data_IF_739614058066
#
_entry.id   IF_739614058066
#
_cell.length_a   1.000
_cell.length_b   1.000
_cell.length_c   1.000
_cell.angle_alpha   90.00
_cell.angle_beta   90.00
_cell.angle_gamma   90.00
#
_symmetry.space_group_name_H-M   'P 1'
#
loop_
_entity.id
_entity.type
_entity.pdbx_description
1 polymer ?
#
# COMPACT_ATOMS: atom_id res chain seq x y z
N UNK A 1 -17.91 -7.91 -18.39
CA UNK A 1 -16.51 -7.24 -17.91
C UNK A 1 -16.05 -7.73 -16.74
N UNK A 2 -14.55 -7.71 -16.35
CA UNK A 2 -13.78 -8.19 -15.91
C UNK A 2 -14.20 -6.64 -14.42
N UNK A 3 -14.32 -7.12 -13.42
CA UNK A 3 -14.43 -6.44 -11.46
C UNK A 3 -12.84 -5.90 -11.33
N UNK A 4 -12.65 -4.69 -11.55
CA UNK A 4 -11.11 -4.33 -11.14
C UNK A 4 -11.23 -3.53 -9.33
N UNK A 5 -10.66 -3.95 -8.67
CA UNK A 5 -10.84 -3.46 -7.42
C UNK A 5 -8.99 -2.98 -6.90
N UNK A 6 -9.40 -1.53 -6.68
CA UNK A 6 -8.21 -0.76 -5.99
C UNK A 6 -8.31 -0.98 -4.61
N UNK A 7 -6.68 -1.41 -3.98
CA UNK A 7 -6.57 -1.41 -2.79
C UNK A 7 -5.63 -0.74 -2.25
N UNK A 8 -5.83 0.32 -2.06
CA UNK A 8 -5.08 1.76 -1.97
C UNK A 8 -4.78 1.81 -0.19
N UNK A 9 -3.49 3.19 0.06
CA UNK A 9 -3.71 3.16 1.56
C UNK A 9 -2.29 3.57 1.63
N UNK A 10 -1.40 4.33 2.75
CA UNK A 10 -0.17 4.92 2.60
C UNK A 10 0.84 4.39 3.32
N UNK A 11 2.04 4.53 3.35
CA UNK A 11 2.95 3.55 3.21
C UNK A 11 2.88 3.05 4.56
N UNK A 12 2.95 1.77 4.26
CA UNK A 12 2.97 0.77 5.97
C UNK A 12 1.79 0.20 6.51
N UNK A 13 0.83 0.63 5.55
CA UNK A 13 -0.71 0.49 6.13
C UNK A 13 -0.55 -0.84 5.96
N UNK A 14 -0.38 -2.13 5.86
CA UNK A 14 -0.83 -3.05 5.11
C UNK A 14 -1.53 -3.56 4.00
N UNK A 15 -2.03 -3.02 3.29
CA UNK A 15 -2.13 -3.49 2.00
C UNK A 15 -2.11 -5.02 1.68
N UNK A 16 -0.69 -5.35 1.68
CA UNK A 16 -0.67 -6.67 0.77
C UNK A 16 -0.96 -7.76 2.33
N UNK A 17 -0.90 -6.89 3.16
CA UNK A 17 -1.72 -8.45 4.24
C UNK A 17 -3.32 -8.19 4.39
N UNK A 18 -3.66 -7.21 3.96
CA UNK A 18 -5.21 -7.18 3.53
C UNK A 18 -5.67 -7.74 2.34
N UNK A 19 -4.79 -7.82 1.46
CA UNK A 19 -5.15 -8.51 -0.35
C UNK A 19 -5.01 -9.79 -0.35
N UNK A 20 -3.77 -10.40 0.81
CA UNK A 20 -3.72 -11.92 1.14
C UNK A 20 -5.08 -12.61 1.38
N UNK A 21 -5.97 -12.05 2.77
CA UNK A 21 -6.85 -12.30 3.23
C UNK A 21 -7.97 -12.13 2.39
N UNK A 22 -8.27 -10.91 1.72
CA UNK A 22 -9.18 -10.99 0.58
C UNK A 22 -9.41 -11.81 -0.44
N UNK A 23 -8.05 -11.87 -1.04
CA UNK A 23 -7.90 -12.71 -2.11
C UNK A 23 -8.01 -14.37 -1.89
N UNK A 24 -7.97 -14.66 -0.45
CA UNK A 24 -8.00 -16.03 0.00
C UNK A 24 -9.88 -16.09 0.25
N UNK A 25 -10.41 -15.18 0.64
CA UNK A 25 -11.54 -15.01 0.54
C UNK A 25 -12.12 -15.33 -0.99
N UNK A 26 -12.25 -14.58 -1.84
CA UNK A 26 -12.66 -14.69 -3.17
C UNK A 26 -12.43 -15.87 -3.78
N UNK A 27 -11.13 -16.66 -3.75
CA UNK A 27 -10.92 -17.66 -4.33
C UNK A 27 -11.41 -19.12 -3.66
N UNK A 28 -11.89 -18.69 -2.26
CA UNK A 28 -12.82 -19.94 -1.32
C UNK A 28 -13.89 -19.24 -2.04
N UNK A 29 -14.68 -18.47 -2.32
CA UNK A 29 -16.39 -18.44 -3.14
C UNK A 29 -16.08 -18.66 -4.53
N UNK A 30 -14.81 -19.26 -4.90
CA UNK A 30 -14.61 -19.66 -6.23
C UNK A 30 -14.57 -18.85 -7.45
N UNK A 31 -14.06 -17.68 -6.83
CA UNK A 31 -13.50 -16.91 -8.08
C UNK A 31 -12.23 -17.03 -8.97
N UNK A 32 -12.23 -16.68 -10.19
CA UNK A 32 -11.14 -16.41 -10.73
C UNK A 32 -10.30 -15.21 -10.57
N UNK A 33 -9.36 -14.73 -10.01
CA UNK A 33 -9.03 -13.69 -9.78
C UNK A 33 -7.16 -13.60 -10.11
N UNK A 34 -7.09 -12.33 -10.56
CA UNK A 34 -5.43 -11.59 -11.07
C UNK A 34 -5.06 -10.27 -10.12
N UNK A 35 -4.03 -10.82 -9.53
CA UNK A 35 -3.31 -9.63 -8.75
C UNK A 35 -2.33 -8.71 -9.04
N UNK A 36 -2.28 -7.58 -9.34
CA UNK A 36 -1.28 -6.63 -10.16
C UNK A 36 -0.90 -6.07 -9.01
N UNK A 37 0.72 -6.37 -8.45
CA UNK A 37 1.36 -5.12 -7.71
C UNK A 37 1.44 -4.12 -8.62
N UNK A 38 1.71 -2.90 -8.37
CA UNK A 38 2.04 -1.81 -9.55
C UNK A 38 2.58 -1.11 -8.42
N UNK A 39 4.20 -1.26 -8.06
CA UNK A 39 4.96 -0.60 -7.47
C UNK A 39 6.08 -0.01 -8.09
N UNK A 40 6.38 1.82 -8.52
CA UNK A 40 7.95 2.22 -8.61
C UNK A 40 9.32 1.67 -8.28
N UNK A 41 9.20 0.83 -7.66
CA UNK A 41 10.12 0.71 -6.64
C UNK A 41 11.20 -0.66 -7.26
N UNK A 42 12.03 -0.25 -7.48
CA UNK A 42 12.97 -1.33 -8.61
C UNK A 42 13.16 -2.87 -8.05
N UNK A 43 12.61 -2.62 -7.23
CA UNK A 43 12.57 -4.79 -6.11
C UNK A 43 11.26 -4.52 -5.64
N UNK A 44 10.54 -5.49 -5.88
CA UNK A 44 8.99 -5.46 -5.85
C UNK A 44 9.17 -6.77 -4.66
N UNK A 45 9.45 -6.44 -3.42
CA UNK A 45 9.57 -7.58 -1.96
C UNK A 45 8.08 -7.57 -1.91
N UNK A 46 6.98 -6.80 -2.11
CA UNK A 46 5.31 -7.82 -1.80
C UNK A 46 4.83 -8.98 -2.43
N UNK A 47 5.31 -8.90 -3.14
CA UNK A 47 4.69 -10.00 -4.33
C UNK A 47 5.18 -11.35 -3.74
N UNK A 48 6.44 -11.60 -2.69
CA UNK A 48 7.04 -12.33 -2.62
C UNK A 48 6.26 -13.02 -1.32
N UNK A 49 5.27 -11.88 -0.46
CA UNK A 49 4.11 -12.60 0.42
C UNK A 49 3.12 -13.15 -0.11
N UNK A 50 2.38 -12.92 -1.32
CA UNK A 50 1.45 -12.80 -2.28
C UNK A 50 1.81 -14.49 -2.87
N UNK A 51 3.37 -15.24 -2.99
CA UNK A 51 3.26 -15.83 -3.99
C UNK A 51 2.60 -17.36 -3.46
N UNK A 52 2.07 -17.35 -2.17
CA UNK A 52 1.57 -18.45 -1.82
C UNK A 52 -0.29 -18.57 -2.35
N UNK A 53 -0.76 -17.67 -2.63
CA UNK A 53 -1.82 -17.47 -3.34
C UNK A 53 -1.59 -18.08 -4.88
N UNK A 54 -0.94 -18.13 -5.41
CA UNK A 54 -0.59 -18.73 -6.77
C UNK A 54 -1.31 -19.94 -7.21
N UNK A 55 -2.17 -19.89 -8.01
CA UNK A 55 -2.74 -21.12 -8.07
C UNK A 55 -3.76 -20.97 -9.54
N UNK A 56 -4.25 -22.20 -9.96
CA UNK A 56 -4.87 -22.13 -11.13
C UNK A 56 -6.55 -21.34 -11.10
N UNK A 57 -6.47 -20.78 -9.95
CA UNK A 57 -7.86 -19.68 -9.57
C UNK A 57 -7.10 -18.09 -9.33
N UNK A 58 -5.84 -18.10 -9.01
CA UNK A 58 -4.73 -16.83 -8.58
C UNK A 58 -3.68 -16.41 -9.25
N UNK A 59 -3.95 -15.54 -10.12
CA UNK A 59 -2.79 -15.54 -11.02
C UNK A 59 -1.42 -14.11 -10.43
N UNK A 60 -0.56 -14.02 -10.14
CA UNK A 60 0.04 -12.54 -10.00
C UNK A 60 0.95 -12.04 -10.98
N UNK A 61 0.91 -10.94 -10.72
CA UNK A 61 1.48 -10.15 -12.21
C UNK A 61 2.15 -8.69 -11.20
N UNK A 62 3.04 -8.32 -11.97
CA UNK A 62 4.15 -7.19 -11.32
C UNK A 62 4.21 -6.19 -12.49
N UNK A 63 4.18 -4.94 -11.92
CA UNK A 63 4.50 -3.88 -12.66
C UNK A 63 5.49 -2.69 -11.64
N UNK A 64 6.63 -3.28 -12.14
CA UNK A 64 8.12 -2.87 -11.51
C UNK A 64 8.82 -2.08 -12.40
N UNK A 65 9.28 -0.87 -11.72
CA UNK A 65 10.97 0.08 -12.59
C UNK A 65 9.99 0.70 -13.55
N UNK A 66 10.01 2.13 -13.19
CA UNK A 66 9.96 2.84 -15.00
C UNK A 66 11.07 4.05 -15.05
N UNK A 67 11.49 4.31 -16.35
CA UNK A 67 12.11 5.63 -16.02
C UNK A 67 11.38 7.05 -15.41
N UNK A 68 10.01 7.15 -15.74
CA UNK A 68 9.14 8.17 -15.46
C UNK A 68 7.57 7.04 -15.48
N UNK A 69 6.85 8.61 -15.01
CA UNK A 69 5.94 8.25 -14.54
C UNK A 69 4.39 7.48 -15.75
N UNK A 70 4.86 8.00 -16.82
CA UNK A 70 4.79 8.21 -18.52
C UNK A 70 4.49 6.27 -18.87
N UNK A 71 5.77 5.99 -18.53
CA UNK A 71 6.01 4.62 -18.78
C UNK A 71 5.75 3.75 -17.64
N UNK A 72 5.49 4.26 -16.96
CA UNK A 72 4.86 3.29 -15.75
C UNK A 72 3.62 3.32 -16.00
N UNK A 73 2.62 4.22 -16.09
CA UNK A 73 1.77 4.42 -16.61
C UNK A 73 0.93 2.53 -17.59
N UNK A 74 1.89 3.25 -18.77
CA UNK A 74 1.68 2.39 -19.95
C UNK A 74 2.36 0.70 -19.65
N UNK A 75 3.31 0.28 -18.85
CA UNK A 75 3.45 -0.67 -18.44
C UNK A 75 2.03 -1.36 -17.51
N UNK A 76 1.69 -0.31 -16.87
CA UNK A 76 -0.09 -1.14 -15.93
C UNK A 76 -0.73 -1.07 -16.95
N UNK A 77 -1.19 -0.22 -17.68
CA UNK A 77 -2.49 -0.36 -18.88
C UNK A 77 -2.20 -1.45 -19.79
N UNK A 78 -0.50 -2.28 -20.01
CA UNK A 78 -0.30 -3.20 -20.66
C UNK A 78 -0.89 -4.25 -20.03
N UNK A 79 -0.63 -4.45 -18.77
CA UNK A 79 -1.03 -5.52 -17.79
C UNK A 79 -2.25 -5.87 -17.58
N UNK A 80 -2.75 -4.70 -17.59
CA UNK A 80 -4.54 -4.99 -17.74
C UNK A 80 -4.99 -5.31 -18.70
N UNK A 81 -4.51 -4.76 -20.05
CA UNK A 81 -5.01 -5.48 -21.05
C UNK A 81 -4.88 -6.56 -21.34
N UNK A 82 -3.22 -7.34 -20.71
CA UNK A 82 -3.20 -8.58 -20.78
C UNK A 82 -4.27 -9.47 -19.87
N UNK A 83 -4.33 -9.26 -18.76
CA UNK A 83 -4.99 -9.90 -17.81
C UNK A 83 -6.85 -9.64 -18.31
N UNK A 84 -7.13 -9.00 -18.92
CA UNK A 84 -8.55 -8.70 -19.42
C UNK A 84 -9.05 -9.75 -20.59
N UNK A 85 -7.50 -10.28 -21.01
CA UNK A 85 -7.44 -11.44 -22.26
C UNK A 85 -7.96 -12.62 -21.46
N UNK A 86 -7.54 -12.55 -20.15
CA UNK A 86 -7.32 -13.98 -19.64
C UNK A 86 -8.05 -14.61 -18.85
N UNK A 87 -9.92 -14.27 -18.95
CA UNK A 87 -11.14 -14.52 -18.36
C UNK A 87 -11.39 -14.38 -16.70
N UNK A 88 -10.50 -13.76 -16.35
CA UNK A 88 -10.62 -13.46 -14.36
C UNK A 88 -12.00 -12.93 -14.27
N UNK A 89 -12.62 -13.42 -13.27
CA UNK A 89 -13.71 -12.43 -12.68
C UNK A 89 -13.51 -11.50 -12.37
N UNK A 90 -12.46 -11.12 -11.96
CA UNK A 90 -11.58 -9.94 -10.91
C UNK A 90 -10.56 -9.71 -11.03
N UNK A 91 -9.86 -8.71 -10.77
CA UNK A 91 -8.26 -8.07 -10.95
C UNK A 91 -8.67 -7.26 -9.50
N UNK A 92 -7.52 -7.59 -8.68
CA UNK A 92 -7.27 -6.63 -7.05
C UNK A 92 -5.85 -6.24 -7.80
N UNK A 93 -6.02 -4.79 -7.55
CA UNK A 93 -4.66 -3.91 -7.90
C UNK A 93 -4.37 -3.33 -6.26
N UNK A 94 -2.68 -3.23 -6.30
CA UNK A 94 -2.18 -3.03 -5.18
C UNK A 94 -1.19 -1.66 -5.50
N UNK A 95 -1.64 -0.38 -5.76
CA UNK A 95 -0.54 0.27 -6.13
C UNK A 95 0.49 0.80 -5.16
N UNK A 96 1.55 1.38 -5.33
CA UNK A 96 2.84 2.45 -4.28
C UNK A 96 1.72 2.81 -3.70
N UNK A 97 2.42 2.66 -1.92
CA UNK A 97 2.02 3.75 -1.45
C UNK A 97 1.67 5.38 -0.73
N UNK A 98 2.52 5.55 -2.50
CA UNK A 98 2.52 7.30 -2.42
C UNK A 98 1.52 7.00 -3.82
N UNK A 99 0.85 5.85 -4.38
CA UNK A 99 0.27 6.90 -5.51
C UNK A 99 -1.37 7.23 -5.65
N UNK A 100 -1.35 8.70 -6.45
CA UNK A 100 -2.78 9.09 -6.01
C UNK A 100 -3.99 8.41 -7.35
N UNK A 101 -4.59 8.30 -6.70
CA UNK A 101 -5.92 7.45 -6.78
C UNK A 101 -6.37 7.58 -8.02
N UNK A 102 -6.46 9.20 -8.54
CA UNK A 102 -7.28 9.72 -9.85
C UNK A 102 -6.14 8.72 -11.28
N UNK A 103 -4.98 8.63 -10.89
CA UNK A 103 -4.33 8.18 -12.20
C UNK A 103 -5.19 6.52 -11.99
N UNK A 104 -5.70 5.92 -11.43
CA UNK A 104 -6.47 4.53 -11.09
C UNK A 104 -7.47 4.51 -12.40
N UNK A 105 -8.08 5.86 -11.92
CA UNK A 105 -9.71 5.96 -12.75
C UNK A 105 -9.55 6.62 -14.33
N UNK A 106 -8.00 7.21 -14.48
CA UNK A 106 -7.71 7.72 -15.77
C UNK A 106 -7.67 6.47 -17.02
N UNK A 107 -6.61 5.85 -16.22
CA UNK A 107 -6.21 4.27 -16.79
C UNK A 107 -7.25 3.65 -17.24
N UNK A 108 -8.36 3.27 -16.28
CA UNK A 108 -9.54 2.55 -16.66
C UNK A 108 -10.40 3.35 -17.88
N UNK A 109 -10.12 4.54 -17.74
CA UNK A 109 -11.35 5.19 -18.22
C UNK A 109 -10.86 5.38 -20.24
N UNK A 110 -9.31 4.84 -20.02
CA UNK A 110 -8.98 5.22 -21.55
C UNK A 110 -9.28 3.46 -22.65
N UNK A 111 -9.35 3.96 -23.96
CA UNK A 111 -9.52 2.31 -24.47
C UNK A 111 -8.45 1.69 -24.82
N UNK A 112 -8.30 0.01 -24.88
CA UNK A 112 -9.99 -0.25 -24.80
C UNK A 112 -9.83 -1.07 -23.16
N UNK A 113 -9.58 -0.79 -21.99
CA UNK A 113 -9.98 -0.93 -20.71
C UNK A 113 -11.46 -0.64 -20.73
N UNK A 114 -11.92 0.60 -20.79
CA UNK A 114 -13.11 0.25 -20.88
C UNK A 114 -14.12 -0.36 -21.36
N UNK A 115 -13.87 -1.00 -22.09
CA UNK A 115 -14.99 -1.75 -22.66
C UNK A 115 -14.55 -3.62 -22.32
N UNK A 116 -13.43 -3.23 -21.19
CA UNK A 116 -13.31 -4.94 -20.85
C UNK A 116 -13.45 -5.08 -19.06
N UNK A 117 -13.10 -3.51 -18.45
CA UNK A 117 -13.17 -3.50 -16.98
C UNK A 117 -13.95 -2.14 -16.84
N UNK A 118 -15.10 -3.19 -15.48
CA UNK A 118 -15.82 -2.40 -14.69
C UNK A 118 -15.30 -2.35 -13.02
N UNK A 119 -15.33 -0.96 -12.94
CA UNK A 119 -14.54 -0.37 -11.08
C UNK A 119 -15.68 -1.19 -10.37
N UNK A 120 -15.05 -2.34 -9.76
CA UNK A 120 -15.14 -3.00 -8.64
C UNK A 120 -15.43 -1.98 -7.26
N UNK A 121 -14.66 -2.75 -6.24
CA UNK A 121 -14.38 -1.82 -5.13
C UNK A 121 -12.87 -0.77 -4.85
N UNK A 122 -12.93 0.38 -3.94
CA UNK A 122 -12.22 1.16 -4.04
C UNK A 122 -11.73 0.80 -2.26
N UNK A 123 -10.86 0.20 -1.99
CA UNK A 123 -10.80 -0.31 -0.09
C UNK A 123 -9.34 0.85 0.16
N UNK A 124 -9.40 2.11 0.96
CA UNK A 124 -8.59 2.68 1.52
C UNK A 124 -7.60 2.05 2.75
N UNK A 125 -6.65 1.39 2.81
CA UNK A 125 -6.10 0.40 4.23
C UNK A 125 -5.55 1.64 4.89
N UNK A 126 -5.72 2.20 6.21
CA UNK A 126 -5.33 3.56 7.09
C UNK A 126 -4.69 2.68 8.06
N UNK A 127 -3.55 2.53 8.52
CA UNK A 127 -2.67 2.31 9.97
C UNK A 127 -3.46 3.03 10.71
N UNK A 128 -4.02 2.53 11.95
CA UNK A 128 -4.59 3.03 12.84
C UNK A 128 -3.96 3.87 13.85
N UNK A 129 -2.72 3.89 13.91
CA UNK A 129 -1.27 4.65 14.08
C UNK A 129 -1.12 5.60 13.63
N UNK A 130 -1.17 6.02 12.38
CA UNK A 130 -0.75 7.12 11.64
C UNK A 130 -0.07 7.76 11.97
N UNK A 131 0.91 8.11 11.35
CA UNK A 131 2.22 9.27 11.58
C UNK A 131 1.07 10.67 11.97
N UNK A 132 1.14 11.56 13.16
CA UNK A 132 0.95 12.45 13.61
C UNK A 132 0.68 13.88 12.83
N UNK A 133 1.99 14.16 12.02
CA UNK A 133 2.63 15.25 11.64
C UNK A 133 2.74 15.28 10.01
N UNK A 134 1.85 14.96 9.02
CA UNK A 134 2.21 14.75 7.88
C UNK A 134 2.57 16.14 7.22
N UNK A 135 3.25 15.85 6.68
CA UNK A 135 3.30 16.83 4.93
C UNK A 135 1.96 17.25 4.39
N UNK A 136 2.36 18.51 4.23
CA UNK A 136 0.89 18.82 2.79
C UNK A 136 0.70 17.63 1.95
N UNK A 137 1.84 17.34 1.14
CA UNK A 137 2.13 16.41 -0.05
C UNK A 137 1.46 14.67 0.87
N UNK A 138 1.84 14.93 1.82
CA UNK A 138 1.29 13.43 2.42
C UNK A 138 -0.09 13.37 2.80
N UNK A 139 -0.59 14.36 3.57
CA UNK A 139 -1.73 14.27 3.63
C UNK A 139 -2.88 14.72 2.67
N UNK A 140 -2.10 15.20 0.85
CA UNK A 140 -2.98 15.11 0.04
C UNK A 140 -3.49 13.63 -0.02
N UNK A 141 -2.13 13.12 -0.29
CA UNK A 141 -1.98 11.52 -0.42
C UNK A 141 -3.35 10.41 0.38
N UNK A 142 -2.97 11.05 1.27
CA UNK A 142 -3.86 10.43 2.30
C UNK A 142 -5.64 10.51 2.00
N UNK A 143 -5.91 11.70 1.63
CA UNK A 143 -7.27 12.62 1.27
C UNK A 143 -7.88 11.83 0.03
N UNK A 144 -6.67 11.83 -0.81
CA UNK A 144 -6.89 10.85 -2.11
C UNK A 144 -6.77 9.55 -2.37
N UNK A 145 -6.64 8.96 -1.64
CA UNK A 145 -6.49 7.56 -1.35
C UNK A 145 -8.16 7.41 -0.53
N UNK A 146 -8.69 7.86 0.40
CA UNK A 146 -9.77 8.23 1.11
C UNK A 146 -11.30 8.60 0.69
N UNK A 147 -10.95 9.64 -0.08
CA UNK A 147 -12.20 10.45 -0.99
C UNK A 147 -12.91 9.30 -1.83
N UNK A 148 -12.73 8.49 -2.55
CA UNK A 148 -13.35 7.38 -3.24
C UNK A 148 -12.99 5.89 -2.80
N UNK A 149 -12.01 5.52 -1.72
CA UNK A 149 -12.84 4.48 -1.04
C UNK A 149 -14.14 4.33 -0.46
N UNK A 150 -15.00 3.19 -1.29
CA UNK A 150 -16.44 2.38 -0.76
C UNK A 150 -16.21 2.22 1.10
N UNK A 151 -14.79 1.82 1.42
CA UNK A 151 -14.47 1.28 2.42
C UNK A 151 -13.24 1.61 2.84
N UNK A 152 -13.13 2.26 4.16
CA UNK A 152 -11.64 2.62 4.83
C UNK A 152 -11.84 1.57 6.01
N UNK A 153 -10.90 1.22 5.91
CA UNK A 153 -10.37 -0.11 6.63
C UNK A 153 -8.94 0.13 7.74
N UNK A 154 -9.39 0.17 8.91
CA UNK A 154 -8.10 0.95 9.68
C UNK A 154 -7.34 -0.58 10.08
N UNK A 155 -6.11 -0.90 9.94
CA UNK A 155 -4.94 -1.80 10.21
C UNK A 155 -4.72 -1.55 11.50
N UNK A 156 -3.78 -2.90 12.01
CA UNK A 156 -3.16 -2.55 13.41
C UNK A 156 -4.04 -2.22 14.36
N UNK A 157 -5.36 -2.09 14.55
CA UNK A 157 -6.60 -1.58 15.51
C UNK A 157 -5.76 -3.02 16.81
N UNK A 158 -5.72 -3.46 16.91
CA UNK A 158 -5.14 -4.73 18.06
C UNK A 158 -4.20 -3.98 19.00
N UNK A 159 -2.96 -3.46 18.66
CA UNK A 159 -2.12 -3.18 19.28
C UNK A 159 -1.79 -1.09 18.85
N UNK A 160 -3.14 -0.60 18.46
CA UNK A 160 -3.16 0.51 18.90
C UNK A 160 -4.65 1.32 19.79
N UNK A 161 -3.98 1.98 20.68
CA UNK A 161 -5.07 2.62 21.65
C UNK A 161 -6.15 2.70 20.70
N UNK A 162 -7.54 2.99 21.91
CA UNK A 162 -8.76 3.66 21.14
C UNK A 162 -8.79 5.08 21.10
N UNK A 163 -7.94 5.89 22.04
CA UNK A 163 -7.76 7.50 21.72
C UNK A 163 -6.95 7.41 20.62
N UNK A 164 -5.81 6.77 20.16
CA UNK A 164 -5.20 6.86 19.00
C UNK A 164 -5.89 6.87 17.51
N UNK A 165 -6.53 5.60 17.44
CA UNK A 165 -7.98 5.86 16.58
C UNK A 165 -8.86 6.35 16.39
N UNK A 166 -9.21 7.25 17.50
CA UNK A 166 -9.72 8.65 17.23
C UNK A 166 -9.36 9.73 16.80
N UNK A 167 -7.95 9.84 17.02
CA UNK A 167 -6.87 11.03 16.68
C UNK A 167 -7.05 10.45 15.02
N UNK A 168 -6.53 9.44 14.82
CA UNK A 168 -6.46 8.54 13.36
C UNK A 168 -7.66 9.22 12.36
N UNK A 169 -8.98 8.90 12.96
CA UNK A 169 -9.87 9.20 12.17
C UNK A 169 -9.91 10.91 12.05
N UNK A 170 -9.70 10.96 12.82
CA UNK A 170 -9.38 12.63 13.03
C UNK A 170 -9.05 13.73 12.31
N UNK A 171 -7.39 12.76 11.86
CA UNK A 171 -6.25 13.65 10.90
C UNK A 171 -7.34 13.06 9.48
N UNK A 172 -7.71 12.11 9.33
CA UNK A 172 -8.40 11.61 8.06
C UNK A 172 -9.20 12.83 7.55
N UNK A 173 -10.44 13.23 8.88
CA UNK A 173 -11.31 14.63 8.24
C UNK A 173 -10.27 15.20 8.11
N UNK A 174 -9.19 16.10 8.67
CA UNK A 174 -8.92 17.04 8.32
C UNK A 174 -7.96 17.09 7.27
N UNK A 175 -7.48 15.64 6.43
CA UNK A 175 -6.57 15.51 5.40
C UNK A 175 -7.80 16.41 4.26
N UNK A 176 -8.92 15.61 4.46
CA UNK A 176 -10.03 15.83 3.43
C UNK A 176 -10.48 17.55 3.32
N UNK A 177 -10.35 17.67 4.60
CA UNK A 177 -10.74 19.43 5.01
C UNK A 177 -9.97 20.25 3.95
N UNK A 178 -9.06 19.90 4.38
CA UNK A 178 -7.46 20.73 3.77
C UNK A 178 -7.72 20.61 2.12
N UNK A 179 -8.33 19.86 2.00
CA UNK A 179 -8.38 19.66 0.36
C UNK A 179 -9.85 20.07 0.01
N UNK A 180 -10.80 20.60 0.60
CA UNK A 180 -12.18 20.56 0.48
C UNK A 180 -12.87 19.53 0.26
N UNK A 181 -12.33 18.30 1.00
CA UNK A 181 -13.24 17.15 0.64
C UNK A 181 -14.41 17.10 1.73
N UNK A 182 -15.53 16.62 1.46
CA UNK A 182 -16.53 16.03 2.47
C UNK A 182 -15.82 15.05 3.77
N UNK A 183 -16.81 15.71 4.40
CA UNK A 183 -16.46 15.01 6.22
C UNK A 183 -16.26 13.27 5.73
N UNK A 184 -15.73 12.43 6.58
CA UNK A 184 -16.04 10.80 6.37
C UNK A 184 -17.14 10.57 7.28
N UNK A 185 -17.95 9.45 6.49
CA UNK A 185 -18.93 8.83 6.76
C UNK A 185 -18.91 8.18 7.71
N UNK A 186 -19.33 7.00 8.75
CA UNK A 186 -18.75 6.57 9.91
C UNK A 186 -18.99 5.00 9.07
N UNK A 187 -20.20 5.03 8.09
CA UNK A 187 -21.01 4.05 7.92
C UNK A 187 -19.47 3.08 6.65
N UNK A 188 -18.92 4.15 6.19
CA UNK A 188 -17.59 3.75 5.37
C UNK A 188 -16.40 3.28 5.87
N UNK A 189 -16.29 3.52 7.20
CA UNK A 189 -15.08 2.82 8.45
C UNK A 189 -15.57 1.39 8.65
N UNK A 190 -14.16 0.70 8.91
CA UNK A 190 -14.08 -0.60 9.03
C UNK A 190 -13.41 -0.68 10.13
N UNK A 191 -13.62 -0.80 11.54
CA UNK A 191 -12.87 -0.70 12.73
C UNK A 191 -12.82 -2.28 13.09
N UNK A 192 -12.19 -3.06 12.87
CA UNK A 192 -12.01 -4.90 12.97
C UNK A 192 -11.12 -5.32 13.27
N UNK A 193 -10.29 -5.71 14.12
CA UNK A 193 -8.89 -6.64 13.39
C UNK A 193 -9.48 -7.64 12.89
N UNK A 194 -8.25 -7.79 11.83
CA UNK A 194 -8.50 -8.62 10.82
C UNK A 194 -8.56 -10.42 10.80
N UNK A 195 -8.09 -10.83 11.87
CA UNK A 195 -7.99 -11.69 12.39
C UNK A 195 -9.74 -12.75 13.18
N UNK A 196 -10.88 -11.28 13.43
CA UNK A 196 -11.55 -11.57 13.62
C UNK A 196 -13.03 -11.17 12.93
N UNK A 197 -12.42 -10.74 11.05
CA UNK A 197 -13.16 -10.82 10.17
C UNK A 197 -13.70 -12.46 9.63
N UNK A 198 -14.87 -11.83 9.50
CA UNK A 198 -15.70 -13.23 9.49
C UNK A 198 -16.33 -12.98 7.85
N UNK A 199 -16.83 -14.17 7.35
CA UNK A 199 -17.74 -14.31 5.96
C UNK A 199 -17.96 -12.96 5.47
N UNK A 200 -19.53 -12.29 6.58
CA UNK A 200 -20.30 -11.53 6.26
C UNK A 200 -19.32 -10.54 6.28
N UNK A 201 -18.59 -9.85 6.81
CA UNK A 201 -17.68 -8.98 7.06
C UNK A 201 -17.00 -8.80 5.46
N UNK A 202 -16.75 -9.85 5.09
CA UNK A 202 -15.77 -9.99 3.86
C UNK A 202 -16.80 -9.95 2.42
N UNK A 203 -17.80 -10.35 2.97
CA UNK A 203 -19.57 -9.95 1.87
C UNK A 203 -19.83 -8.85 1.85
N UNK A 204 -20.12 -7.94 2.79
CA UNK A 204 -19.57 -6.76 3.07
C UNK A 204 -19.08 -5.52 2.01
N UNK A 205 -17.62 -5.91 2.80
CA UNK A 205 -16.32 -5.14 1.64
C UNK A 205 -16.59 -5.83 0.07
N UNK A 206 -17.45 -6.95 -0.21
CA UNK A 206 -17.21 -7.11 -1.53
C UNK A 206 -18.23 -6.36 -2.84
N UNK A 207 -19.26 -5.99 -1.74
CA UNK A 207 -20.62 -5.19 -2.14
C UNK A 207 -20.25 -3.49 -1.79
N UNK A 208 -18.88 -2.75 -1.23
CA UNK A 208 -18.99 -2.13 -0.69
C UNK A 208 -18.62 -0.71 -2.03
N UNK A 209 -18.21 -1.17 -3.31
CA UNK A 209 -18.43 -0.45 -4.47
C UNK A 209 -17.23 0.86 -4.17
N UNK A 210 -17.48 2.31 -4.69
CA UNK A 210 -16.70 3.08 -4.38
C UNK A 210 -17.40 4.45 -4.35
N UNK A 211 -17.11 5.75 -3.78
CA UNK A 211 -17.58 7.10 -4.22
C UNK A 211 -16.74 8.01 -5.04
N UNK A 212 -18.00 8.39 -5.61
CA UNK A 212 -17.88 9.83 -6.39
C UNK A 212 -17.83 11.02 -5.77
N UNK A 213 -17.33 10.98 -4.52
CA UNK A 213 -16.49 12.25 -3.74
C UNK A 213 -15.41 12.58 -4.19
N UNK A 214 -14.80 14.39 -4.14
CA UNK A 214 -13.90 14.26 -4.94
C UNK A 214 -12.93 15.57 -3.85
N UNK A 215 -11.66 15.84 -3.81
CA UNK A 215 -10.83 16.49 -3.11
C UNK A 215 -10.27 17.51 -4.64
N UNK A 216 -9.33 18.83 -4.27
CA UNK A 216 -9.19 19.83 -5.05
C UNK A 216 -7.49 19.36 -5.05
N UNK A 217 -7.26 19.10 -5.96
CA UNK A 217 -5.83 18.37 -6.44
C UNK A 217 -4.76 19.33 -5.91
N UNK A 218 -3.97 18.41 -5.62
CA UNK A 218 -2.47 19.58 -5.20
C UNK A 218 -1.88 18.38 -6.21
N UNK A 219 -1.25 19.99 -7.08
CA UNK A 219 -0.15 19.47 -8.11
C UNK A 219 1.34 19.49 -7.48
N UNK A 220 2.10 18.65 -7.53
CA UNK A 220 3.39 18.66 -7.12
C UNK A 220 4.25 17.21 -7.71
N UNK A 221 5.84 17.19 -7.53
CA UNK A 221 6.07 15.71 -8.08
C UNK A 221 6.05 14.50 -7.37
N UNK A 222 5.66 13.56 -7.15
CA UNK A 222 5.51 12.33 -6.39
C UNK A 222 7.22 12.00 -6.09
N UNK A 223 8.24 12.07 -6.96
CA UNK A 223 9.71 11.27 -6.91
C UNK A 223 10.25 12.54 -5.99
N UNK A 224 9.63 14.15 -6.20
CA UNK A 224 10.60 14.68 -5.78
C UNK A 224 9.95 15.07 -3.81
N UNK A 225 8.93 14.67 -3.74
CA UNK A 225 8.04 14.66 -2.31
C UNK A 225 8.89 13.48 -1.88
N UNK A 226 9.04 12.22 -2.51
CA UNK A 226 8.60 10.86 -1.63
C UNK A 226 10.21 10.32 -2.06
N UNK A 227 10.85 10.00 -1.84
CA UNK A 227 12.11 9.06 -2.30
C UNK A 227 12.55 8.18 -1.51
N UNK A 228 12.83 6.98 -2.24
CA UNK A 228 13.33 5.68 -2.00
C UNK A 228 14.50 5.64 -2.01
N UNK A 229 15.39 4.57 -1.14
CA UNK A 229 16.86 4.71 -1.26
C UNK A 229 16.80 3.34 -1.04
N UNK A 230 17.67 2.14 -2.13
CA UNK A 230 17.70 1.16 -1.85
C UNK A 230 19.20 0.37 -1.19
N UNK A 231 19.45 -0.51 -0.62
CA UNK A 231 20.79 -0.43 0.24
C UNK A 231 20.74 -2.24 -0.21
N UNK A 232 21.62 -3.03 -0.92
CA UNK A 232 21.67 -4.45 -1.15
C UNK A 232 23.08 -4.60 -0.42
N UNK A 233 23.07 -6.37 -0.04
CA UNK A 233 24.47 -6.93 0.65
C UNK A 233 24.31 -6.35 2.18
N UNK A 234 23.39 -6.46 2.74
CA UNK A 234 23.83 -5.88 3.81
C UNK A 234 22.99 -7.06 4.95
N UNK A 235 24.48 -7.12 5.79
CA UNK A 235 24.44 -8.89 6.43
C UNK A 235 24.19 -8.05 7.80
N UNK A 236 23.23 -7.38 8.57
CA UNK A 236 22.85 -7.33 9.98
C UNK A 236 21.91 -8.40 10.37
N UNK A 237 22.27 -8.66 11.61
CA UNK A 237 21.00 -9.03 12.52
C UNK A 237 20.52 -8.47 12.92
N UNK A 238 19.17 -9.00 13.55
CA UNK A 238 18.19 -8.30 13.98
C UNK A 238 18.07 -7.36 14.87
N UNK A 239 18.80 -7.06 15.81
CA UNK A 239 18.81 -6.27 16.77
C UNK A 239 19.63 -5.42 16.47
N UNK A 240 20.90 -5.61 15.44
CA UNK A 240 21.73 -4.35 15.29
C UNK A 240 21.01 -3.75 14.00
N UNK A 241 20.30 -4.79 13.05
CA UNK A 241 19.09 -3.68 11.86
C UNK A 241 18.03 -2.61 12.70
N UNK A 242 17.63 -3.29 13.82
CA UNK A 242 16.27 -2.06 14.38
C UNK A 242 17.13 -1.33 15.13
N UNK A 243 18.72 -2.03 16.14
CA UNK A 243 18.95 -0.42 16.74
C UNK A 243 19.33 0.70 15.50
N UNK A 244 20.20 -0.09 14.46
CA UNK A 244 20.48 1.06 13.03
C UNK A 244 19.26 2.52 12.37
N UNK A 245 17.65 1.71 12.46
CA UNK A 245 16.63 2.08 12.07
C UNK A 245 16.33 3.21 13.06
N UNK A 246 16.06 2.67 14.14
CA UNK A 246 16.04 3.65 15.82
C UNK A 246 16.61 5.20 15.68
N UNK A 247 18.02 4.64 15.56
CA UNK A 247 18.71 5.74 15.12
C UNK A 247 18.57 6.77 14.15
N UNK A 248 17.98 6.46 12.86
CA UNK A 248 17.92 6.64 11.52
C UNK A 248 16.55 7.51 11.83
N UNK A 249 15.68 6.80 12.10
CA UNK A 249 14.42 7.94 12.69
C UNK A 249 14.94 9.20 13.84
N UNK A 250 15.60 9.16 14.46
CA UNK A 250 15.54 10.01 15.11
C UNK A 250 16.45 11.23 15.08
N UNK A 251 17.64 11.01 14.17
CA UNK A 251 18.64 11.97 13.01
C UNK A 251 17.87 12.63 12.34
N UNK A 252 17.95 13.92 12.77
CA UNK A 252 16.87 14.64 12.05
C UNK A 252 17.53 15.35 10.78
N UNK A 253 19.37 14.57 10.61
CA UNK A 253 20.38 14.91 9.57
C UNK A 253 20.07 13.71 8.40
N UNK A 254 19.18 13.01 8.68
CA UNK A 254 18.56 12.17 7.82
C UNK A 254 17.61 12.29 6.66
N UNK A 255 16.96 13.49 7.16
CA UNK A 255 15.74 13.57 6.35
C UNK A 255 14.63 13.32 7.46
N UNK A 256 13.43 13.13 6.85
CA UNK A 256 11.61 12.99 7.29
C UNK A 256 11.36 11.36 6.88
N UNK A 257 12.77 10.77 7.52
CA UNK A 257 12.22 9.27 7.40
C UNK A 257 10.74 8.12 7.40
N UNK A 258 10.02 8.16 6.54
CA UNK A 258 8.68 7.62 6.95
C UNK A 258 8.68 6.20 7.21
N UNK A 259 9.24 5.30 6.47
CA UNK A 259 9.24 3.64 6.72
C UNK A 259 10.76 3.21 6.35
N UNK A 260 11.05 2.28 7.01
CA UNK A 260 12.04 1.28 6.51
C UNK A 260 11.60 -0.31 6.60
N UNK A 261 11.96 -0.74 5.54
CA UNK A 261 11.66 -2.30 5.08
C UNK A 261 12.93 -3.33 4.65
N UNK A 262 13.07 -4.20 5.10
CA UNK A 262 14.42 -4.99 4.90
C UNK A 262 13.99 -6.17 5.70
N UNK A 263 15.62 -7.03 5.13
CA UNK A 263 15.29 -8.76 5.35
C UNK A 263 16.47 -9.20 5.80
N UNK A 264 16.02 -9.95 6.75
CA UNK A 264 17.60 -10.86 7.29
C UNK A 264 17.16 -11.78 7.20
N UNK A 265 18.18 -13.35 7.22
CA UNK A 265 18.36 -13.95 7.64
C UNK A 265 18.64 -14.72 8.82
N UNK A 266 17.94 -15.48 9.30
CA UNK A 266 18.30 -16.03 10.79
C UNK A 266 17.69 -17.38 10.50
N UNK A 267 18.96 -18.75 10.85
CA UNK A 267 19.12 -19.89 10.61
C UNK A 267 18.09 -20.49 9.54
N UNK A 268 18.39 -20.29 8.50
CA UNK A 268 17.93 -20.24 7.26
C UNK A 268 16.55 -20.36 6.73
N UNK A 269 15.72 -19.40 7.89
CA UNK A 269 14.96 -18.54 7.67
C UNK A 269 14.84 -16.95 7.14
N UNK A 270 14.12 -16.43 6.44
CA UNK A 270 13.77 -15.61 6.02
C UNK A 270 13.20 -14.40 6.87
N UNK A 271 12.97 -13.64 7.54
CA UNK A 271 12.41 -12.46 8.26
C UNK A 271 12.51 -11.62 7.18
N UNK A 272 11.11 -10.91 7.05
CA UNK A 272 10.69 -9.51 6.93
C UNK A 272 11.21 -8.22 8.25
N UNK A 273 11.57 -7.36 8.16
CA UNK A 273 10.99 -6.42 8.79
C UNK A 273 10.54 -5.07 8.34
N UNK A 274 9.59 -4.59 9.01
CA UNK A 274 9.14 -3.40 8.48
C UNK A 274 8.89 -2.70 9.47
N UNK A 275 8.74 -1.35 9.55
CA UNK A 275 9.26 -0.33 10.51
C UNK A 275 9.29 1.08 9.97
N UNK A 276 7.75 1.64 10.87
CA UNK A 276 7.80 3.53 11.01
C UNK A 276 8.35 3.64 12.14
N UNK A 277 8.46 5.24 12.30
CA UNK A 277 8.17 5.55 13.45
C UNK A 277 7.67 5.33 15.02
N UNK A 278 6.19 4.94 14.54
CA UNK A 278 5.11 4.46 15.86
C UNK A 278 5.45 2.93 15.94
N UNK A 279 5.52 2.47 15.06
CA UNK A 279 5.17 0.52 15.11
C UNK A 279 6.81 -0.33 14.23
N UNK A 280 7.11 -1.52 14.82
CA UNK A 280 7.86 -2.55 14.01
C UNK A 280 7.14 -3.93 14.03
N UNK A 281 7.52 -4.03 12.71
CA UNK A 281 6.28 -5.43 12.14
C UNK A 281 7.70 -6.30 12.03
N UNK A 282 7.69 -7.52 12.20
CA UNK A 282 8.37 -8.72 12.07
C UNK A 282 7.88 -9.88 11.39
N UNK A 283 7.68 -10.31 10.53
CA UNK A 283 7.43 -12.01 10.19
C UNK A 283 8.36 -12.78 9.36
N UNK A 284 8.07 -14.17 9.18
CA UNK A 284 8.59 -15.09 8.94
C UNK A 284 8.29 -15.16 7.25
N UNK A 285 9.23 -15.17 6.40
CA UNK A 285 8.84 -15.18 4.97
C UNK A 285 9.43 -16.18 4.37
N UNK A 286 8.44 -16.88 3.24
CA UNK A 286 9.36 -18.14 3.10
C UNK A 286 10.51 -17.88 1.83
N UNK A 287 10.66 -16.77 1.34
CA UNK A 287 12.39 -16.08 0.87
C UNK A 287 12.15 -14.65 1.16
N UNK A 288 13.33 -14.38 1.24
CA UNK A 288 13.84 -13.19 1.28
C UNK A 288 14.99 -13.08 -0.11
N UNK A 289 15.08 -11.17 0.17
CA UNK A 289 16.42 -11.16 -0.52
C UNK A 289 17.07 -10.03 0.20
N UNK A 290 18.36 -9.78 0.13
CA UNK A 290 19.58 -8.80 1.27
C UNK A 290 19.09 -7.39 0.52
N UNK A 291 17.70 -6.79 1.13
CA UNK A 291 17.32 -5.58 0.17
C UNK A 291 17.08 -4.63 1.47
N UNK A 292 17.46 -3.62 1.53
CA UNK A 292 17.13 -2.33 2.99
C UNK A 292 16.27 -1.38 1.61
N UNK A 293 14.93 -0.89 2.08
CA UNK A 293 14.37 0.10 1.40
C UNK A 293 14.12 1.11 2.15
N UNK A 294 14.66 2.10 2.42
CA UNK A 294 14.20 3.67 3.25
C UNK A 294 13.26 4.37 2.24
N UNK A 295 11.73 4.56 2.82
CA UNK A 295 11.15 6.15 2.21
C UNK A 295 11.13 6.81 3.04
N UNK A 296 10.90 8.03 2.63
CA UNK A 296 10.54 9.04 3.02
C UNK A 296 10.51 10.82 2.12
N UNK A 297 10.51 11.64 3.14
CA UNK A 297 10.61 13.43 2.72
C UNK A 297 12.13 13.64 2.48
N UNK A 298 12.30 14.40 1.60
CA UNK A 298 14.05 15.51 2.02
C UNK A 298 14.95 14.09 2.43
N UNK A 299 15.15 12.94 2.05
CA UNK A 299 16.03 12.09 2.61
C UNK A 299 17.61 12.44 2.40
N UNK A 300 18.43 12.69 3.07
CA UNK A 300 19.88 12.56 2.78
C UNK A 300 20.71 11.55 3.26
N UNK A 301 20.88 11.26 1.68
CA UNK A 301 21.39 9.93 1.30
C UNK A 301 22.88 9.46 1.64
N UNK A 302 23.49 10.23 1.92
CA UNK A 302 24.78 10.71 2.47
C UNK A 302 24.83 10.55 4.08
N UNK A 303 23.90 10.47 4.96
CA UNK A 303 23.88 10.57 5.88
C UNK A 303 23.07 8.93 6.25
N UNK A 304 22.13 8.35 5.40
CA UNK A 304 22.10 7.31 5.35
C UNK A 304 22.82 6.25 5.22
N UNK A 305 23.76 6.26 4.30
CA UNK A 305 24.66 5.36 3.76
C UNK A 305 25.53 5.42 4.61
N UNK A 306 26.21 6.41 5.73
CA UNK A 306 26.63 5.52 6.71
C UNK A 306 26.22 4.64 7.91
N UNK A 307 24.49 4.41 7.72
CA UNK A 307 24.18 3.35 8.74
C UNK A 307 24.18 1.93 7.70
N UNK A 308 24.52 2.02 7.15
CA UNK A 308 24.13 0.84 5.62
C UNK A 308 25.29 0.79 4.87
N UNK A 309 26.28 1.90 5.24
CA UNK A 309 27.71 1.32 4.40
C UNK A 309 28.78 1.11 5.13
#
# INVERSE_FOLDING_TARGET
MVKVDLITGFLGSGKTTFIKKYAQYLIDQGYRIGIIENDFGAVNVDMMLLQDLESENCELEMVAGACDKDCHQRRFKTKLISMGMRGFDRVLVEPSGIFDVEEFFDVLHEEPLTNWYEIGNVFAIVDASLEKNLSKEASYLLASQIVSAGKIILSKVDTTSKERIVETIQQMNDALALFHGKPLLQERLKIKKWDEMTQEDYQELLNSQYTNDYIEKLWFNQNDAFQSLYYMNNRFNQDEFIQKINHIFKDQDCGHVMRVKGFYQKEKHWYEINMTQENTSIQEINQGQDVIIVIGEELNKNKIDHYFK
#
